data_IF_833876729992
#
_entry.id   IF_833876729992
#
_cell.length_a   1.000
_cell.length_b   1.000
_cell.length_c   1.000
_cell.angle_alpha   90.00
_cell.angle_beta   90.00
_cell.angle_gamma   90.00
#
_symmetry.space_group_name_H-M   'P 1'
#
loop_
_entity.id
_entity.type
_entity.pdbx_description
1 polymer ?
#
# COMPACT_ATOMS: atom_id res chain seq x y z
N UNK A 1 2.10 -52.88 -36.49
CA UNK A 1 2.24 -51.33 -36.39
C UNK A 1 3.78 -51.23 -35.90
N UNK A 2 4.21 -50.53 -37.25
CA UNK A 2 6.24 -50.43 -36.92
C UNK A 2 6.28 -49.27 -36.48
N UNK A 3 7.64 -50.16 -35.74
CA UNK A 3 8.55 -48.92 -34.43
C UNK A 3 8.97 -47.75 -34.66
N UNK A 4 8.37 -47.21 -36.27
CA UNK A 4 8.69 -46.24 -36.98
C UNK A 4 7.71 -45.57 -36.19
N UNK A 5 6.50 -45.56 -36.09
CA UNK A 5 5.48 -44.99 -35.53
C UNK A 5 5.22 -44.79 -34.41
N UNK A 6 5.97 -45.72 -33.22
CA UNK A 6 5.91 -45.37 -31.57
C UNK A 6 7.33 -44.56 -31.44
N UNK A 7 8.23 -44.07 -32.35
CA UNK A 7 9.16 -43.13 -32.12
C UNK A 7 9.05 -41.78 -32.14
N UNK A 8 8.54 -41.65 -33.51
CA UNK A 8 7.55 -40.19 -33.95
C UNK A 8 6.58 -39.64 -32.63
N UNK A 9 6.04 -40.90 -32.21
CA UNK A 9 4.88 -40.29 -31.68
C UNK A 9 6.32 -39.98 -29.78
N UNK A 10 6.70 -40.33 -29.92
CA UNK A 10 7.82 -40.07 -28.42
C UNK A 10 8.41 -38.99 -28.81
N UNK A 11 8.88 -38.42 -29.56
CA UNK A 11 9.73 -37.18 -30.07
C UNK A 11 8.41 -35.91 -29.92
N UNK A 12 7.25 -36.11 -30.30
CA UNK A 12 6.19 -35.15 -30.16
C UNK A 12 6.04 -34.82 -28.58
N UNK A 13 6.31 -35.37 -28.07
CA UNK A 13 6.12 -35.52 -26.56
C UNK A 13 7.04 -34.66 -25.17
N UNK A 14 8.28 -34.46 -25.99
CA UNK A 14 9.37 -34.36 -25.25
C UNK A 14 9.44 -32.48 -25.71
N UNK A 15 8.83 -31.80 -26.65
CA UNK A 15 8.96 -30.36 -27.62
C UNK A 15 7.51 -29.75 -26.53
N UNK A 16 7.08 -30.01 -25.65
CA UNK A 16 5.85 -29.73 -25.31
C UNK A 16 6.38 -29.44 -23.42
N UNK A 17 7.56 -29.75 -22.89
CA UNK A 17 7.88 -29.27 -21.48
C UNK A 17 8.36 -27.84 -21.61
N UNK A 18 6.86 -26.94 -21.79
CA UNK A 18 7.18 -25.59 -22.13
C UNK A 18 7.71 -24.99 -20.81
N UNK A 19 8.76 -24.10 -21.71
CA UNK A 19 9.67 -23.00 -20.68
C UNK A 19 8.31 -21.99 -20.11
N UNK A 20 7.97 -21.93 -18.81
CA UNK A 20 7.64 -21.25 -18.05
C UNK A 20 7.86 -19.94 -18.40
N UNK A 21 7.85 -19.10 -19.47
CA UNK A 21 8.32 -18.01 -19.22
C UNK A 21 8.18 -16.87 -18.09
N UNK A 22 9.38 -16.76 -17.51
CA UNK A 22 9.19 -15.83 -16.30
C UNK A 22 8.98 -14.30 -16.93
N UNK A 23 7.57 -14.22 -16.20
CA UNK A 23 7.06 -12.94 -16.41
C UNK A 23 8.60 -11.86 -15.94
N UNK A 24 8.57 -10.95 -17.04
CA UNK A 24 9.89 -9.86 -16.74
C UNK A 24 9.37 -9.45 -15.74
N UNK A 25 10.55 -8.07 -15.18
CA UNK A 25 10.25 -7.07 -13.88
C UNK A 25 9.48 -6.14 -14.46
N UNK A 26 8.59 -5.79 -14.01
CA UNK A 26 7.46 -4.93 -13.99
C UNK A 26 8.52 -3.33 -13.50
N UNK A 27 8.36 -2.05 -14.56
CA UNK A 27 8.65 -1.04 -14.42
C UNK A 27 7.91 -0.05 -13.48
N UNK A 28 8.64 0.45 -12.18
CA UNK A 28 7.45 1.49 -12.05
C UNK A 28 8.19 2.82 -12.02
N UNK A 29 7.15 4.00 -12.42
CA UNK A 29 7.96 5.29 -12.15
C UNK A 29 7.11 5.72 -11.58
N UNK A 30 7.68 6.50 -10.86
CA UNK A 30 7.05 7.58 -9.58
C UNK A 30 7.36 8.91 -9.84
N UNK A 31 6.60 10.31 -10.28
CA UNK A 31 6.90 11.37 -9.95
C UNK A 31 7.10 12.15 -9.21
N UNK A 32 5.92 11.88 -8.32
CA UNK A 32 5.47 12.88 -7.35
C UNK A 32 4.96 12.35 -6.48
N UNK A 33 4.37 12.93 -5.51
CA UNK A 33 4.08 12.48 -4.21
C UNK A 33 3.95 13.54 -2.89
N UNK A 34 2.72 13.47 -2.32
CA UNK A 34 2.49 14.14 -0.84
C UNK A 34 1.39 14.25 -0.47
N UNK A 35 0.81 14.81 0.52
CA UNK A 35 -0.40 14.51 1.52
C UNK A 35 -1.26 15.83 1.10
N UNK A 36 -2.30 15.39 1.30
CA UNK A 36 -3.40 16.44 1.49
C UNK A 36 -4.28 16.20 2.86
N UNK A 37 -4.64 16.81 3.76
CA UNK A 37 -5.31 16.98 5.06
C UNK A 37 -6.48 18.37 5.18
N UNK A 38 -7.51 17.60 5.86
CA UNK A 38 -8.89 18.82 6.43
C UNK A 38 -8.25 19.69 7.30
N UNK A 39 -9.35 20.35 7.27
CA UNK A 39 -9.35 21.58 7.87
C UNK A 39 -9.33 22.00 9.53
N UNK A 40 -9.38 20.73 10.35
CA UNK A 40 -8.59 20.52 11.49
C UNK A 40 -7.15 20.47 11.88
N UNK A 41 -6.73 21.15 10.83
CA UNK A 41 -4.61 21.19 11.68
C UNK A 41 -4.66 22.50 10.90
N UNK A 42 -3.63 22.98 11.48
CA UNK A 42 -3.08 24.49 11.26
C UNK A 42 -2.62 25.62 12.74
N UNK A 43 -2.02 26.18 12.71
CA UNK A 43 -1.50 26.78 14.18
C UNK A 43 -2.43 27.99 14.70
N UNK A 44 -3.29 27.56 15.63
CA UNK A 44 -4.40 28.33 16.16
C UNK A 44 -5.12 27.50 17.11
N UNK A 45 -6.34 28.52 17.40
CA UNK A 45 -7.28 28.01 18.09
C UNK A 45 -8.35 26.58 17.35
N UNK A 46 -7.86 25.57 17.99
CA UNK A 46 -8.88 24.62 17.65
C UNK A 46 -8.64 23.70 16.32
N UNK A 47 -7.51 23.88 16.42
CA UNK A 47 -6.80 23.23 14.79
C UNK A 47 -5.46 22.36 15.78
N UNK A 48 -4.82 21.21 14.97
CA UNK A 48 -3.87 20.39 15.65
C UNK A 48 -3.18 20.79 14.90
N UNK A 49 -1.73 20.90 15.46
CA UNK A 49 -0.58 21.54 14.95
C UNK A 49 0.31 20.76 14.69
N UNK A 50 0.04 19.89 13.48
CA UNK A 50 1.29 19.08 12.35
C UNK A 50 1.40 19.26 11.19
N UNK A 51 2.69 19.27 11.01
CA UNK A 51 3.27 20.16 9.40
C UNK A 51 3.65 18.23 9.11
N UNK A 52 2.94 18.69 8.02
CA UNK A 52 3.29 17.47 6.61
C UNK A 52 4.24 18.19 6.13
N UNK A 53 5.38 17.02 5.68
CA UNK A 53 6.61 17.55 4.54
C UNK A 53 6.69 16.02 4.05
N UNK A 54 6.33 16.83 2.40
CA UNK A 54 6.79 16.18 0.95
C UNK A 54 8.04 16.00 0.94
N UNK A 55 8.41 14.29 1.00
CA UNK A 55 10.18 14.13 0.48
C UNK A 55 9.94 13.26 -0.65
N UNK A 56 8.99 12.54 -1.09
CA UNK A 56 9.20 12.20 -2.47
C UNK A 56 9.48 13.07 -3.63
N UNK A 57 10.68 12.13 -4.09
CA UNK A 57 11.30 12.12 -5.00
C UNK A 57 11.38 11.48 -6.44
N UNK A 58 11.58 11.80 -7.75
CA UNK A 58 10.58 11.19 -9.02
C UNK A 58 12.10 9.94 -8.78
N UNK A 59 11.35 8.84 -9.17
CA UNK A 59 12.31 7.53 -9.09
C UNK A 59 12.00 6.65 -9.93
N UNK A 60 12.60 5.75 -10.75
CA UNK A 60 11.90 4.44 -11.41
C UNK A 60 12.99 3.37 -10.48
N UNK A 61 12.28 2.20 -10.66
CA UNK A 61 12.24 0.61 -10.15
C UNK A 61 11.83 -0.16 -10.58
N UNK A 62 12.38 -1.36 -10.71
CA UNK A 62 11.57 -2.83 -11.16
C UNK A 62 11.53 -3.99 -10.24
N UNK A 63 10.62 -4.62 -10.31
CA UNK A 63 9.94 -5.10 -9.59
C UNK A 63 9.15 -6.46 -10.07
N UNK A 64 9.99 -7.39 -9.63
CA UNK A 64 9.12 -8.91 -10.04
C UNK A 64 8.33 -8.88 -9.02
N UNK A 65 8.04 -10.52 -9.61
CA UNK A 65 6.54 -10.79 -8.53
C UNK A 65 6.59 -10.81 -7.30
N UNK A 66 5.66 -10.30 -6.26
CA UNK A 66 5.93 -10.80 -5.24
C UNK A 66 7.14 -9.80 -4.05
N UNK A 67 7.78 -9.01 -5.04
CA UNK A 67 8.63 -8.29 -4.83
C UNK A 67 8.92 -6.66 -4.26
N UNK A 68 9.15 -6.47 -3.01
CA UNK A 68 8.97 -4.67 -2.57
C UNK A 68 9.50 -3.71 -2.82
N UNK A 69 9.41 -2.83 -3.20
CA UNK A 69 10.24 -1.54 -3.17
C UNK A 69 9.58 -0.49 -1.88
N UNK A 70 10.93 -0.15 -1.10
CA UNK A 70 9.97 1.06 -0.07
C UNK A 70 11.23 2.25 -0.54
N UNK A 71 10.42 3.53 -0.45
CA UNK A 71 11.20 4.72 -0.46
C UNK A 71 10.52 5.60 0.43
N UNK A 72 11.41 6.59 0.76
CA UNK A 72 11.41 7.88 1.75
C UNK A 72 10.47 8.42 1.14
N UNK A 73 8.46 8.65 1.72
CA UNK A 73 7.59 9.57 1.14
C UNK A 73 7.29 10.74 1.69
N UNK A 74 7.41 10.82 3.51
CA UNK A 74 7.62 12.06 3.65
C UNK A 74 7.75 12.31 5.30
N UNK A 75 7.18 13.32 6.29
CA UNK A 75 7.52 13.17 7.52
C UNK A 75 6.21 14.09 7.85
N UNK A 76 5.34 13.70 9.19
CA UNK A 76 4.67 14.31 9.69
C UNK A 76 5.24 14.59 10.99
N UNK A 77 5.19 15.75 11.75
CA UNK A 77 5.42 16.50 12.72
C UNK A 77 4.34 16.96 13.44
N UNK A 78 4.40 16.55 15.16
CA UNK A 78 3.51 16.98 16.17
C UNK A 78 4.04 17.99 16.57
N UNK A 79 3.63 19.27 16.25
CA UNK A 79 4.09 20.68 17.25
C UNK A 79 3.47 20.58 18.52
N UNK A 80 2.61 20.02 18.91
CA UNK A 80 1.37 20.28 20.03
C UNK A 80 2.30 19.86 21.30
N UNK A 81 1.83 21.11 22.40
CA UNK A 81 2.58 20.21 23.42
C UNK A 81 1.76 19.55 24.51
N UNK A 82 0.46 19.82 24.17
CA UNK A 82 -1.26 19.32 24.25
C UNK A 82 -2.21 19.48 23.36
N UNK A 83 -2.95 17.78 22.94
CA UNK A 83 -4.25 17.84 21.91
C UNK A 83 -5.56 17.90 23.12
N UNK A 84 -6.23 19.32 23.42
CA UNK A 84 -7.12 19.88 24.04
C UNK A 84 -7.44 18.08 25.05
N UNK A 85 -7.54 18.56 26.50
CA UNK A 85 -8.33 18.03 27.19
C UNK A 85 -9.54 17.19 27.28
N UNK A 86 -10.71 18.09 26.35
CA UNK A 86 -11.84 18.38 26.39
C UNK A 86 -12.83 18.61 27.57
N UNK A 87 -11.87 18.81 28.72
CA UNK A 87 -12.49 19.59 29.70
C UNK A 87 -11.92 20.88 29.67
N UNK A 88 -12.76 22.18 29.60
CA UNK A 88 -12.57 23.72 29.81
C UNK A 88 -12.05 23.98 31.43
N UNK A 89 -12.28 23.18 31.93
CA UNK A 89 -11.65 23.69 33.88
C UNK A 89 -10.15 23.39 33.95
N UNK A 90 -9.97 22.23 33.00
CA UNK A 90 -8.56 21.27 33.71
C UNK A 90 -8.09 21.85 32.86
N UNK A 91 -8.07 22.17 31.45
CA UNK A 91 -7.54 23.36 30.47
C UNK A 91 -6.54 24.39 30.29
N UNK A 92 -8.01 24.67 31.40
CA UNK A 92 -7.58 26.57 32.00
C UNK A 92 -6.56 26.69 33.47
N UNK A 93 -6.75 25.84 33.37
CA UNK A 93 -6.22 25.31 35.01
C UNK A 93 -4.65 24.26 34.51
N UNK A 94 -4.09 23.65 33.27
CA UNK A 94 -3.32 22.83 32.82
C UNK A 94 -2.42 23.61 31.56
N UNK A 95 -2.83 25.28 31.62
CA UNK A 95 -2.21 26.10 30.09
C UNK A 95 -2.46 25.40 29.03
N UNK A 96 -3.43 24.73 28.77
CA UNK A 96 -3.51 23.71 27.55
C UNK A 96 -5.13 24.07 27.18
N UNK A 97 -5.28 23.86 25.88
CA UNK A 97 -7.34 24.03 26.00
C UNK A 97 -7.17 25.03 24.89
N UNK A 98 -7.71 24.31 23.44
CA UNK A 98 -8.56 24.98 22.62
C UNK A 98 -9.87 23.75 22.09
N UNK A 99 -11.02 24.05 21.95
CA UNK A 99 -12.01 23.36 22.18
C UNK A 99 -12.44 22.16 21.56
N UNK A 100 -13.15 21.49 21.56
CA UNK A 100 -13.65 20.05 20.93
C UNK A 100 -13.49 20.17 18.94
N UNK A 101 -13.22 21.34 18.69
CA UNK A 101 -12.65 21.42 17.18
C UNK A 101 -11.40 20.66 16.86
N UNK A 102 -10.47 20.35 17.82
CA UNK A 102 -9.29 19.58 17.31
C UNK A 102 -9.35 18.13 17.00
N UNK A 103 -10.27 17.72 17.03
CA UNK A 103 -10.76 16.54 17.14
C UNK A 103 -11.76 15.78 15.68
N UNK A 104 -11.98 17.15 14.81
CA UNK A 104 -12.91 17.12 13.58
C UNK A 104 -11.86 17.46 12.73
N UNK A 105 -12.59 16.86 11.35
CA UNK A 105 -12.17 17.51 10.12
C UNK A 105 -10.66 17.21 9.90
N UNK A 106 -10.08 16.05 10.27
CA UNK A 106 -8.75 16.26 10.76
C UNK A 106 -8.15 14.88 9.48
N UNK A 107 -9.23 14.57 8.39
CA UNK A 107 -8.77 14.19 7.47
C UNK A 107 -7.72 14.07 6.70
N UNK A 108 -6.47 12.68 6.42
CA UNK A 108 -5.32 13.01 5.50
C UNK A 108 -5.28 12.07 4.86
N UNK A 109 -5.01 12.18 3.29
CA UNK A 109 -4.74 11.86 2.08
C UNK A 109 -3.58 11.59 1.86
N UNK A 110 -2.77 10.39 1.93
CA UNK A 110 -1.42 10.60 1.19
C UNK A 110 -1.48 10.10 -0.66
N UNK A 111 -0.57 10.49 -1.22
CA UNK A 111 -1.08 10.39 -2.54
C UNK A 111 0.34 10.18 -3.64
N UNK A 112 1.00 9.35 -4.61
CA UNK A 112 1.79 9.33 -5.28
C UNK A 112 1.09 8.96 -6.91
N UNK A 113 1.94 9.75 -7.98
CA UNK A 113 1.73 9.64 -9.33
C UNK A 113 2.70 8.84 -10.08
N UNK A 114 1.68 8.08 -10.63
CA UNK A 114 2.76 7.21 -11.48
C UNK A 114 2.64 7.51 -12.51
N UNK A 115 3.94 7.09 -13.41
CA UNK A 115 3.71 7.24 -15.40
C UNK A 115 4.13 5.66 -15.85
N UNK A 116 4.05 4.99 -15.24
CA UNK A 116 4.18 3.28 -15.46
C UNK A 116 4.20 2.65 -14.01
N UNK A 117 3.50 0.93 -14.55
CA UNK A 117 2.62 1.06 -15.34
C UNK A 117 1.58 1.25 -15.35
N UNK A 118 0.95 2.35 -14.87
CA UNK A 118 -0.13 3.31 -14.65
C UNK A 118 0.35 4.64 -15.19
N UNK A 119 -0.64 5.54 -16.08
CA UNK A 119 -0.10 7.00 -15.81
C UNK A 119 -1.53 7.50 -15.31
N UNK A 120 -1.47 7.60 -13.80
CA UNK A 120 -2.27 7.51 -12.83
C UNK A 120 -2.04 8.52 -11.42
N UNK A 121 -2.28 9.20 -10.66
CA UNK A 121 -2.59 9.18 -9.16
C UNK A 121 -3.12 8.68 -8.25
N UNK A 122 -2.67 7.79 -7.70
CA UNK A 122 -3.11 6.62 -6.52
C UNK A 122 -3.29 7.73 -5.32
N UNK A 123 -4.50 7.12 -4.78
CA UNK A 123 -4.52 8.23 -3.35
C UNK A 123 -4.95 6.82 -2.10
N UNK A 124 -4.15 7.36 -0.92
CA UNK A 124 -4.21 6.39 -0.30
C UNK A 124 -4.76 7.01 0.81
N UNK A 125 -6.92 7.19 1.32
CA UNK A 125 -6.96 7.69 2.16
C UNK A 125 -6.86 7.45 3.07
N UNK A 126 -6.31 8.34 4.74
CA UNK A 126 -6.17 7.63 6.08
C UNK A 126 -7.91 7.99 6.81
N UNK A 127 -8.00 6.81 7.79
CA UNK A 127 -8.42 7.06 8.96
C UNK A 127 -7.73 8.43 9.91
N UNK A 128 -8.30 9.09 10.59
CA UNK A 128 -7.67 9.33 11.38
C UNK A 128 -7.92 10.00 12.87
N UNK A 129 -7.59 10.22 13.82
CA UNK A 129 -8.20 10.56 15.28
C UNK A 129 -7.00 10.76 15.86
N UNK A 130 -7.45 11.73 16.77
CA UNK A 130 -6.67 12.21 18.13
C UNK A 130 -7.42 11.68 19.48
N UNK A 131 -6.87 11.77 20.67
CA UNK A 131 -7.11 11.67 21.70
C UNK A 131 -6.86 12.82 22.22
N UNK A 132 -7.66 13.48 23.71
CA UNK A 132 -7.48 14.59 24.35
C UNK A 132 -6.49 14.43 25.53
N UNK A 133 -5.78 15.41 26.12
CA UNK A 133 -4.74 14.82 26.70
C UNK A 133 -3.54 16.12 26.58
N UNK A 134 -2.55 15.80 27.66
CA UNK A 134 -0.92 16.03 27.73
C UNK A 134 -0.46 15.10 26.76
N UNK A 135 0.17 15.96 25.51
CA UNK A 135 1.19 14.78 24.97
C UNK A 135 2.48 14.40 26.31
N UNK A 136 2.56 12.95 25.92
CA UNK A 136 3.37 12.53 26.89
C UNK A 136 3.17 12.60 28.54
N UNK A 137 1.49 12.28 28.56
CA UNK A 137 1.16 11.91 29.98
C UNK A 137 2.03 11.26 30.86
N UNK A 138 2.54 11.58 31.62
CA UNK A 138 3.54 10.24 33.08
C UNK A 138 2.69 9.50 33.31
N UNK A 139 1.43 9.01 32.79
CA UNK A 139 0.60 8.35 33.24
C UNK A 139 0.98 6.93 33.28
N UNK A 140 1.23 5.82 34.25
CA UNK A 140 1.70 5.00 34.04
C UNK A 140 1.01 3.91 33.64
N UNK A 141 -0.18 3.88 32.37
CA UNK A 141 -1.14 2.69 31.85
C UNK A 141 -1.33 3.55 30.50
N UNK A 142 -0.27 4.82 29.79
CA UNK A 142 -0.41 5.04 28.96
C UNK A 142 0.29 4.45 27.80
N UNK A 143 0.05 3.31 27.16
CA UNK A 143 0.01 2.83 26.08
C UNK A 143 -0.77 3.26 25.16
N UNK A 144 -1.77 4.04 24.70
CA UNK A 144 -2.40 4.40 23.38
C UNK A 144 -1.97 5.83 22.72
N UNK A 145 -1.85 5.92 21.54
CA UNK A 145 -1.35 6.92 20.72
C UNK A 145 -2.18 8.15 21.08
N UNK A 146 -1.82 9.61 21.19
CA UNK A 146 -1.92 10.73 21.27
C UNK A 146 -2.76 11.11 20.32
N UNK A 147 -2.05 10.94 19.14
CA UNK A 147 -2.17 11.16 17.50
C UNK A 147 -2.17 9.85 16.91
N UNK A 148 -2.65 9.77 15.90
CA UNK A 148 -2.68 8.48 14.61
C UNK A 148 -3.10 9.02 13.80
N UNK A 149 -2.52 8.50 12.60
CA UNK A 149 -3.12 8.22 11.00
C UNK A 149 -3.09 6.65 10.35
N UNK A 150 -3.61 6.19 9.82
CA UNK A 150 -4.22 4.87 9.75
C UNK A 150 -4.65 4.63 8.46
N UNK A 151 -3.58 4.48 7.59
CA UNK A 151 -3.61 4.32 6.24
C UNK A 151 -4.41 2.96 5.45
N UNK A 152 -5.09 2.71 4.91
CA UNK A 152 -5.06 1.32 4.39
C UNK A 152 -4.81 1.35 2.98
N UNK A 153 -4.26 -0.12 2.97
CA UNK A 153 -3.46 -0.16 1.70
C UNK A 153 -4.28 -0.46 0.59
N UNK A 154 -3.64 0.06 -0.86
CA UNK A 154 -4.12 0.33 -2.04
C UNK A 154 -4.12 -0.49 -2.81
N UNK A 155 -5.03 -1.42 -3.72
CA UNK A 155 -4.82 -1.82 -4.42
C UNK A 155 -5.10 -1.42 -5.62
N UNK A 156 -3.95 -1.28 -6.48
CA UNK A 156 -4.24 -0.73 -7.90
C UNK A 156 -3.90 -2.10 -9.38
N UNK A 157 -5.16 -2.06 -10.11
CA UNK A 157 -4.81 -2.98 -11.15
C UNK A 157 -4.39 -1.66 -12.49
N UNK A 158 -3.24 -2.58 -13.30
CA UNK A 158 -2.87 -2.55 -14.37
C UNK A 158 -3.18 -3.33 -15.30
N UNK A 159 -3.84 -2.72 -16.66
CA UNK A 159 -3.88 -3.39 -17.94
C UNK A 159 -4.50 -4.32 -17.65
N UNK A 160 -4.80 -5.16 -17.26
CA UNK A 160 -5.48 -6.45 -16.60
C UNK A 160 -4.58 -8.15 -16.83
N UNK A 161 -2.98 -7.13 -16.58
CA UNK A 161 -1.94 -7.94 -16.82
C UNK A 161 -1.46 -8.12 -15.28
N UNK A 162 -2.09 -6.88 -14.50
CA UNK A 162 -1.12 -6.92 -12.59
C UNK A 162 -2.33 -6.48 -12.03
N UNK A 163 -1.35 -6.77 -10.61
CA UNK A 163 -1.93 -5.73 -9.66
C UNK A 163 -0.27 -5.35 -8.55
N UNK A 164 -0.85 -3.91 -8.22
CA UNK A 164 0.20 -3.79 -7.28
C UNK A 164 -0.30 -3.25 -5.74
N UNK A 165 0.56 -3.31 -5.09
CA UNK A 165 -0.03 -2.77 -3.62
C UNK A 165 0.61 -1.45 -3.21
N UNK A 166 -0.02 -0.35 -2.89
CA UNK A 166 0.45 0.29 -2.00
C UNK A 166 0.19 0.88 -0.67
N UNK A 167 1.10 0.89 -0.03
CA UNK A 167 1.04 0.84 1.06
C UNK A 167 1.81 2.07 1.79
N UNK A 168 1.41 3.00 2.50
CA UNK A 168 1.85 3.61 3.41
C UNK A 168 1.64 3.57 4.46
N UNK A 169 2.66 3.20 5.54
CA UNK A 169 2.63 2.42 6.74
C UNK A 169 1.92 3.77 7.56
N UNK A 170 1.27 3.30 8.37
CA UNK A 170 0.77 4.06 9.88
C UNK A 170 1.55 4.88 10.23
N UNK A 171 0.96 5.92 11.02
CA UNK A 171 1.51 7.25 11.88
C UNK A 171 0.93 7.25 13.54
N UNK A 172 2.13 6.79 14.34
CA UNK A 172 1.49 6.81 15.61
C UNK A 172 2.10 7.81 16.56
N UNK A 173 1.67 8.76 17.02
CA UNK A 173 2.19 9.55 18.03
C UNK A 173 2.07 9.67 19.24
N UNK A 174 2.79 9.17 19.88
CA UNK A 174 2.49 9.33 21.76
C UNK A 174 3.54 10.05 22.20
N UNK A 175 4.07 11.20 21.51
CA UNK A 175 5.51 12.53 22.06
C UNK A 175 5.16 13.49 20.62
N UNK A 176 5.61 14.64 21.13
CA UNK A 176 5.81 15.50 20.11
C UNK A 176 7.22 14.99 19.67
N UNK A 177 7.21 15.77 18.17
CA UNK A 177 8.66 15.40 17.16
C UNK A 177 8.04 14.88 15.64
N UNK A 178 9.03 14.67 15.30
CA UNK A 178 8.26 14.07 13.45
C UNK A 178 8.85 12.59 13.68
N UNK A 179 7.71 11.82 12.78
CA UNK A 179 7.35 10.94 12.50
C UNK A 179 8.14 10.22 11.00
N UNK A 180 8.96 9.91 10.34
CA UNK A 180 8.94 9.57 9.18
C UNK A 180 8.49 8.13 8.47
N UNK A 181 7.86 8.20 7.68
CA UNK A 181 7.36 6.60 6.54
C UNK A 181 7.66 6.78 5.78
N UNK A 182 7.64 5.70 5.39
CA UNK A 182 7.50 5.20 3.83
C UNK A 182 6.81 4.62 3.28
N UNK A 183 7.18 4.89 1.55
CA UNK A 183 5.84 3.97 1.33
C UNK A 183 6.34 2.70 0.65
N UNK A 184 5.64 1.24 0.72
CA UNK A 184 6.04 0.28 0.11
C UNK A 184 4.88 0.09 -1.34
N UNK A 185 6.02 -0.28 -2.46
CA UNK A 185 5.09 -0.55 -3.68
C UNK A 185 4.98 -1.94 -3.37
N UNK A 186 4.14 -2.99 -3.23
CA UNK A 186 4.41 -4.10 -3.35
C UNK A 186 3.99 -4.86 -4.38
N UNK A 187 4.66 -5.17 -5.50
CA UNK A 187 4.11 -6.12 -6.96
C UNK A 187 3.43 -6.90 -6.25
N UNK A 188 1.40 -7.38 -6.82
CA UNK A 188 1.17 -8.59 -6.37
C UNK A 188 1.23 -9.61 -7.94
N UNK A 189 1.42 -10.64 -8.07
CA UNK A 189 0.97 -11.84 -9.72
C UNK A 189 -0.67 -11.97 -9.08
N UNK A 190 -0.79 -11.37 -10.29
CA UNK A 190 -2.44 -11.90 -10.60
C UNK A 190 -1.69 -12.67 -11.57
N UNK A 191 -2.92 -13.76 -11.11
CA UNK A 191 -2.52 -14.80 -12.07
C UNK A 191 -3.41 -14.81 -13.45
N UNK A 192 -2.77 -14.66 -14.95
CA UNK A 192 -3.46 -14.09 -15.98
C UNK A 192 -4.79 -14.73 -16.36
N UNK A 193 -5.81 -14.39 -16.67
CA UNK A 193 -7.28 -15.38 -16.92
C UNK A 193 -7.01 -16.51 -18.12
N UNK A 194 -5.80 -16.04 -18.75
CA UNK A 194 -5.11 -16.59 -19.79
C UNK A 194 -4.44 -18.02 -19.62
N UNK A 195 -3.92 -17.76 -18.58
CA UNK A 195 -2.79 -18.80 -17.80
C UNK A 195 -3.59 -19.92 -17.08
N UNK A 196 -4.64 -19.50 -16.19
CA UNK A 196 -5.91 -20.51 -15.90
C UNK A 196 -6.58 -21.35 -17.01
N UNK A 197 -6.62 -20.29 -18.20
CA UNK A 197 -7.50 -20.66 -19.22
C UNK A 197 -6.71 -21.91 -19.99
N UNK A 198 -5.25 -21.57 -20.51
CA UNK A 198 -4.59 -22.30 -20.72
C UNK A 198 -4.00 -23.82 -20.25
N UNK A 199 -3.45 -23.55 -18.93
CA UNK A 199 -3.63 -24.80 -17.80
C UNK A 199 -4.89 -25.44 -18.18
N UNK A 200 -6.11 -25.06 -17.78
CA UNK A 200 -7.59 -25.31 -18.40
C UNK A 200 -7.65 -26.61 -19.57
N UNK A 201 -7.13 -26.33 -20.36
CA UNK A 201 -7.38 -26.21 -21.89
C UNK A 201 -5.78 -27.49 -21.85
N UNK A 202 -5.09 -27.12 -21.07
CA UNK A 202 -3.96 -28.06 -21.66
C UNK A 202 -4.51 -29.44 -20.74
N UNK A 203 -4.90 -29.26 -19.25
CA UNK A 203 -5.52 -30.36 -18.58
C UNK A 203 -6.86 -31.52 -20.08
N UNK A 204 -7.28 -30.31 -20.01
CA UNK A 204 -8.89 -31.11 -21.12
C UNK A 204 -7.56 -32.21 -22.45
N UNK A 205 -6.90 -31.39 -22.90
CA UNK A 205 -6.23 -31.74 -23.96
C UNK A 205 -5.48 -33.09 -22.89
N UNK A 206 -5.11 -32.96 -22.06
CA UNK A 206 -4.68 -34.84 -21.52
C UNK A 206 -5.14 -35.31 -21.43
N UNK A 207 -6.29 -35.16 -20.76
CA UNK A 207 -8.05 -35.91 -20.19
C UNK A 207 -8.14 -36.45 -21.62
N UNK A 208 -8.18 -35.85 -22.87
CA UNK A 208 -8.43 -36.42 -24.04
C UNK A 208 -7.55 -37.60 -24.62
N UNK A 209 -6.56 -37.11 -24.76
CA UNK A 209 -5.64 -38.50 -24.96
C UNK A 209 -5.35 -39.40 -23.95
N UNK A 210 -5.65 -39.16 -22.55
CA UNK A 210 -5.76 -40.32 -21.91
C UNK A 210 -6.73 -41.37 -22.16
N UNK A 211 -8.21 -40.64 -22.56
CA UNK A 211 -8.59 -41.57 -23.00
C UNK A 211 -9.00 -42.26 -23.67
N UNK A 212 -8.66 -41.76 -25.46
CA UNK A 212 -7.93 -42.47 -26.74
C UNK A 212 -7.21 -44.03 -26.32
N UNK A 213 -5.93 -43.67 -25.04
CA UNK A 213 -5.41 -44.87 -24.82
C UNK A 213 -6.01 -46.01 -24.18
N UNK A 214 -7.14 -46.02 -23.54
CA UNK A 214 -8.07 -46.84 -22.88
C UNK A 214 -8.63 -47.73 -24.31
N UNK A 215 -9.02 -46.52 -25.30
CA UNK A 215 -9.99 -47.44 -26.39
C UNK A 215 -9.71 -48.39 -27.79
N UNK A 216 -7.65 -48.70 -27.59
CA UNK A 216 -6.89 -49.04 -28.70
C UNK A 216 -6.45 -50.33 -27.34
#
# INVERSE_FOLDING_TARGET
>A
MNIFKKALLGLAFISTLGLATSANATVFTVTDGGFTWGSGYGTGNGQLDVVFTNLVTPQTFNLNVGETASFLFGRAQLNETCINSGITVLDLLAGCGVGASELDNLGVTAWLTFTNPVADTIYNVAVTGAIAGRVNSPDLLDFVPDFWIDFSPVVVNFDGTGSFVVDMGDLYFNRTGSITNGYNVTLTAVPEPSSLALLGLGLVGLAGMARRKKQA
#
